data_IF_173395244586
#
_entry.id   IF_173395244586
#
_cell.length_a   1.000
_cell.length_b   1.000
_cell.length_c   1.000
_cell.angle_alpha   90.00
_cell.angle_beta   90.00
_cell.angle_gamma   90.00
#
_symmetry.space_group_name_H-M   'P 1'
#
loop_
_entity.id
_entity.type
_entity.pdbx_description
1 polymer ?
#
# COMPACT_ATOMS: atom_id res chain seq x y z
N UNK A 1 4.71 -21.91 -40.19
CA UNK A 1 6.04 -21.10 -39.85
C UNK A 1 5.43 -20.20 -38.38
N UNK A 2 6.16 -20.25 -37.19
CA UNK A 2 5.93 -19.72 -36.36
C UNK A 2 4.00 -18.65 -35.74
N UNK A 3 3.75 -20.07 -35.21
CA UNK A 3 2.56 -19.71 -33.97
C UNK A 3 3.08 -19.19 -33.02
N UNK A 4 2.87 -17.75 -32.37
CA UNK A 4 2.92 -17.07 -31.89
C UNK A 4 2.32 -17.21 -30.20
N UNK A 5 2.83 -17.67 -29.36
CA UNK A 5 1.69 -18.13 -28.11
C UNK A 5 1.71 -16.68 -27.46
N UNK A 6 0.17 -17.00 -27.17
CA UNK A 6 -0.83 -16.40 -26.19
C UNK A 6 -0.50 -16.84 -25.26
N UNK A 7 -0.41 -16.11 -24.04
CA UNK A 7 -0.65 -16.25 -22.58
C UNK A 7 0.80 -16.31 -21.68
N UNK A 8 0.61 -15.00 -20.96
CA UNK A 8 0.69 -15.22 -19.61
C UNK A 8 1.64 -13.85 -19.03
N UNK A 9 0.15 -12.68 -18.88
CA UNK A 9 0.19 -11.88 -17.77
C UNK A 9 -0.58 -11.35 -16.92
N UNK A 10 -1.28 -12.61 -16.09
CA UNK A 10 -2.45 -12.13 -15.13
C UNK A 10 -2.63 -13.14 -14.09
N UNK A 11 -1.07 -12.63 -13.08
CA UNK A 11 -0.85 -13.20 -12.42
C UNK A 11 -0.21 -12.57 -10.85
N UNK A 12 -0.04 -10.88 -10.56
CA UNK A 12 0.58 -10.25 -9.62
C UNK A 12 -0.84 -9.29 -9.06
N UNK A 13 -1.30 -9.83 -9.21
CA UNK A 13 -2.75 -8.58 -8.33
C UNK A 13 -2.93 -9.61 -7.64
N UNK A 14 -2.84 -10.73 -6.84
CA UNK A 14 -3.37 -11.11 -5.63
C UNK A 14 -2.60 -11.77 -4.23
N UNK A 15 -0.91 -11.24 -5.00
CA UNK A 15 -0.03 -11.71 -3.99
C UNK A 15 0.45 -11.36 -3.11
N UNK A 16 -0.74 -10.24 -2.53
CA UNK A 16 -0.17 -9.69 -1.45
C UNK A 16 -1.09 -9.25 0.06
N UNK A 17 -2.47 -10.11 -0.02
CA UNK A 17 -2.87 -9.97 0.83
C UNK A 17 -2.60 -11.74 2.18
N UNK A 18 -1.49 -12.36 1.88
CA UNK A 18 -2.36 -13.89 2.07
C UNK A 18 -0.47 -14.33 2.58
N UNK A 19 -0.47 -13.38 3.61
CA UNK A 19 0.87 -13.83 4.45
C UNK A 19 0.79 -13.81 5.71
N UNK A 20 -0.38 -13.38 6.38
CA UNK A 20 -0.25 -13.12 8.00
C UNK A 20 -1.19 -14.28 8.66
N UNK A 21 -1.58 -15.10 7.97
CA UNK A 21 -2.90 -15.86 7.81
C UNK A 21 -1.90 -17.81 8.29
N UNK A 22 -0.60 -17.75 8.11
CA UNK A 22 -0.04 -19.17 7.85
C UNK A 22 0.42 -19.30 9.62
N UNK A 23 1.22 -18.58 10.17
CA UNK A 23 2.24 -18.84 11.45
C UNK A 23 1.64 -19.17 12.73
N UNK A 24 0.09 -19.59 12.99
CA UNK A 24 -0.60 -19.86 14.25
C UNK A 24 -0.94 -20.88 13.98
N UNK A 25 -0.60 -22.15 13.76
CA UNK A 25 -0.98 -23.28 13.99
C UNK A 25 0.06 -24.31 14.24
N UNK A 26 0.92 -24.34 16.02
CA UNK A 26 1.10 -25.37 15.82
C UNK A 26 1.51 -25.10 17.68
N UNK A 27 0.49 -25.14 18.61
CA UNK A 27 0.78 -25.50 19.92
C UNK A 27 -0.40 -25.47 20.76
N UNK A 28 -1.72 -26.91 21.25
CA UNK A 28 -1.62 -27.58 22.10
C UNK A 28 -2.74 -28.64 21.51
N UNK A 29 -2.54 -30.01 22.65
CA UNK A 29 -2.52 -30.85 22.07
C UNK A 29 -4.15 -31.21 22.91
N UNK A 30 -4.48 -32.15 22.53
CA UNK A 30 -5.83 -32.73 22.80
C UNK A 30 -6.51 -32.91 24.01
N UNK A 31 -7.12 -32.50 24.75
CA UNK A 31 -8.72 -33.33 25.50
C UNK A 31 -9.48 -32.67 25.46
N UNK A 32 -10.98 -33.62 25.20
CA UNK A 32 -12.23 -33.79 24.63
C UNK A 32 -13.00 -33.35 25.96
N UNK A 33 -14.12 -32.55 25.55
CA UNK A 33 -15.37 -32.67 26.71
C UNK A 33 -15.77 -31.50 26.79
N UNK A 34 -17.07 -31.64 26.52
CA UNK A 34 -18.46 -30.56 27.14
C UNK A 34 -18.31 -29.47 26.93
N UNK A 35 -19.27 -28.23 26.04
CA UNK A 35 -19.66 -27.03 26.23
C UNK A 35 -20.91 -27.60 27.17
N UNK A 36 -22.14 -26.28 27.46
CA UNK A 36 -22.14 -25.09 27.43
C UNK A 36 -22.43 -23.88 28.49
N UNK A 37 -21.62 -22.88 28.62
CA UNK A 37 -22.27 -21.75 29.76
C UNK A 37 -22.02 -20.18 29.08
N UNK A 38 -23.50 -19.45 29.29
CA UNK A 38 -23.57 -18.34 28.53
C UNK A 38 -22.32 -16.80 29.28
N UNK A 39 -22.17 -16.21 27.85
CA UNK A 39 -21.88 -14.30 29.04
C UNK A 39 -21.76 -14.10 30.23
N UNK A 40 -20.41 -13.29 29.77
CA UNK A 40 -19.84 -12.18 30.60
C UNK A 40 -18.44 -12.09 30.96
N UNK A 41 -17.80 -11.12 30.37
CA UNK A 41 -16.43 -10.53 31.25
C UNK A 41 -15.43 -11.26 30.34
N UNK A 42 -14.34 -10.19 30.05
CA UNK A 42 -12.55 -10.30 30.23
C UNK A 42 -11.81 -11.48 29.25
N UNK A 43 -11.99 -11.17 28.09
CA UNK A 43 -10.28 -11.66 27.66
C UNK A 43 -9.53 -10.28 27.11
N UNK A 44 -8.66 -9.46 27.88
CA UNK A 44 -7.11 -9.01 27.89
C UNK A 44 -6.54 -9.90 27.19
N UNK A 45 -5.39 -8.96 26.53
CA UNK A 45 -4.25 -9.60 25.88
C UNK A 45 -3.73 -9.93 24.42
N UNK A 46 -4.53 -9.13 23.81
CA UNK A 46 -3.67 -8.95 22.38
C UNK A 46 -2.28 -8.33 22.26
N UNK A 47 -1.24 -9.55 22.56
CA UNK A 47 0.04 -9.07 22.71
C UNK A 47 0.49 -7.99 21.49
N UNK A 48 0.96 -7.33 21.80
CA UNK A 48 1.54 -5.36 20.91
C UNK A 48 2.76 -6.55 20.69
N UNK A 49 2.86 -6.73 18.80
CA UNK A 49 4.05 -7.12 18.38
C UNK A 49 4.82 -5.47 18.07
N UNK A 50 5.73 -5.35 18.33
CA UNK A 50 6.87 -4.08 18.60
C UNK A 50 6.87 -4.18 16.87
N UNK A 51 6.92 -2.85 16.61
CA UNK A 51 7.27 -2.16 15.47
C UNK A 51 8.17 -2.12 15.63
N UNK A 52 9.36 -2.40 15.51
CA UNK A 52 10.75 -1.99 15.32
C UNK A 52 11.22 -0.67 14.27
N UNK A 53 10.84 -0.27 14.73
CA UNK A 53 10.40 1.60 13.54
C UNK A 53 10.71 2.66 14.56
N UNK A 54 11.21 3.05 15.07
CA UNK A 54 11.62 4.21 16.50
C UNK A 54 11.12 5.73 15.57
N UNK A 55 9.68 5.93 15.68
CA UNK A 55 9.33 7.23 15.23
C UNK A 55 9.02 8.42 16.47
N UNK A 56 9.60 8.84 17.02
CA UNK A 56 9.45 9.48 18.21
C UNK A 56 8.80 11.21 18.21
N UNK A 57 8.35 10.87 16.50
CA UNK A 57 7.66 12.23 16.68
C UNK A 57 6.64 11.99 15.32
N UNK A 58 6.05 11.45 15.64
CA UNK A 58 4.52 11.00 14.66
C UNK A 58 3.53 10.28 15.07
N UNK A 59 2.71 10.72 15.56
CA UNK A 59 1.81 9.49 15.98
C UNK A 59 1.08 8.84 15.08
N UNK A 60 1.23 7.19 15.08
CA UNK A 60 1.04 6.29 14.58
C UNK A 60 -0.76 6.68 14.56
N UNK A 61 -1.33 6.40 13.47
CA UNK A 61 -2.85 6.37 13.04
C UNK A 61 -3.04 5.06 13.31
N UNK A 62 -4.07 4.72 13.74
CA UNK A 62 -4.47 3.00 13.62
C UNK A 62 -4.77 2.91 12.15
N UNK A 63 -4.66 1.69 11.52
CA UNK A 63 -4.60 1.19 10.76
C UNK A 63 -3.62 -0.07 9.83
N UNK A 64 -3.91 0.31 8.52
CA UNK A 64 -2.74 -0.82 7.64
C UNK A 64 -1.06 0.01 7.42
N UNK A 65 0.19 -0.57 8.00
CA UNK A 65 1.24 -0.35 7.66
C UNK A 65 1.20 0.44 5.87
N UNK A 66 2.27 0.89 6.25
CA UNK A 66 3.07 2.00 4.94
C UNK A 66 4.16 0.66 4.49
N UNK A 67 4.42 0.42 3.06
CA UNK A 67 4.53 -0.63 2.45
C UNK A 67 5.84 -0.36 1.52
N UNK A 68 7.13 -0.57 1.18
CA UNK A 68 7.80 -0.24 0.53
C UNK A 68 7.86 -1.51 -0.52
N UNK A 69 7.89 -1.45 -1.60
CA UNK A 69 8.14 -2.83 -2.86
C UNK A 69 9.02 -2.88 -3.43
N UNK A 70 10.34 -3.23 -3.81
CA UNK A 70 11.26 -3.42 -4.59
C UNK A 70 10.90 -3.95 -5.89
N UNK A 71 10.39 -3.85 -7.31
CA UNK A 71 10.38 -4.46 -8.10
C UNK A 71 11.22 -5.34 -8.81
N UNK A 72 12.70 -5.27 -8.71
CA UNK A 72 13.71 -5.97 -8.67
C UNK A 72 13.82 -7.55 -7.99
N UNK A 73 13.63 -7.29 -7.12
CA UNK A 73 13.40 -8.32 -5.73
C UNK A 73 11.92 -8.90 -5.50
N UNK A 74 11.20 -8.15 -6.58
CA UNK A 74 9.86 -9.05 -6.36
C UNK A 74 9.09 -9.24 -5.10
N UNK A 75 9.37 -8.18 -3.63
CA UNK A 75 9.12 -8.23 -2.65
C UNK A 75 9.05 -6.69 -1.49
N UNK A 76 7.83 -7.17 -0.64
CA UNK A 76 8.20 -6.23 -0.14
C UNK A 76 9.91 -5.56 0.66
N UNK A 77 10.32 -4.65 0.54
CA UNK A 77 11.28 -4.35 1.33
C UNK A 77 11.66 -3.82 2.45
N UNK A 78 10.52 -3.12 3.38
CA UNK A 78 10.78 -2.01 4.16
C UNK A 78 8.96 -2.20 4.46
N UNK A 79 8.86 -1.96 5.92
CA UNK A 79 7.28 -1.69 6.56
C UNK A 79 7.40 -0.30 7.37
N UNK A 80 6.66 0.65 7.37
CA UNK A 80 6.86 1.75 8.11
C UNK A 80 5.43 1.59 9.07
N UNK A 81 5.28 2.58 9.69
CA UNK A 81 4.38 2.92 10.86
C UNK A 81 3.48 3.94 10.15
N UNK A 82 1.98 4.00 9.73
CA UNK A 82 1.43 4.74 8.85
C UNK A 82 1.40 6.50 9.81
N UNK A 83 2.26 7.27 10.15
CA UNK A 83 2.77 8.61 10.51
C UNK A 83 2.03 9.29 9.99
N UNK A 84 1.78 10.38 10.72
CA UNK A 84 0.81 11.75 9.93
C UNK A 84 1.78 12.55 8.98
N UNK A 85 3.48 11.73 8.91
CA UNK A 85 3.62 12.55 8.13
C UNK A 85 3.95 11.94 6.45
N UNK A 86 2.97 10.65 6.24
CA UNK A 86 3.34 9.94 5.03
C UNK A 86 1.28 10.62 4.89
N UNK A 87 1.00 10.69 5.69
CA UNK A 87 -0.33 11.02 5.76
C UNK A 87 -0.39 12.23 4.61
N UNK A 88 0.38 13.27 5.36
CA UNK A 88 0.17 14.93 4.89
C UNK A 88 0.93 14.79 3.19
N UNK A 89 1.71 13.87 3.48
CA UNK A 89 2.84 13.86 2.13
C UNK A 89 2.04 13.16 1.17
N UNK A 90 1.03 12.01 1.46
CA UNK A 90 0.18 11.48 0.56
C UNK A 90 -1.05 12.50 -0.17
N UNK A 91 -1.20 13.37 1.27
CA UNK A 91 -2.09 14.73 0.65
C UNK A 91 -1.91 15.40 -0.17
N UNK A 92 -0.72 15.78 -0.13
CA UNK A 92 0.20 16.76 -0.92
C UNK A 92 0.22 16.72 -2.32
N UNK A 93 0.76 15.38 -2.11
CA UNK A 93 1.03 14.52 -3.99
C UNK A 93 -0.43 14.48 -4.55
N UNK A 94 -1.57 13.73 -3.49
CA UNK A 94 -2.95 14.11 -4.34
C UNK A 94 -3.20 15.22 -4.86
N UNK A 95 -3.18 16.34 -4.18
CA UNK A 95 -3.33 17.81 -4.89
C UNK A 95 -2.54 18.31 -5.63
N UNK A 96 -1.87 17.08 -5.65
CA UNK A 96 -1.03 17.78 -7.44
C UNK A 96 -0.71 17.11 -8.17
N UNK A 97 -2.22 16.00 -8.76
CA UNK A 97 -2.04 15.42 -9.75
C UNK A 97 -2.94 16.68 -10.90
N UNK A 98 -2.04 16.12 -11.77
CA UNK A 98 -2.31 16.66 -13.17
C UNK A 98 -3.38 15.77 -14.05
N UNK A 99 -3.51 14.99 -13.89
CA UNK A 99 -4.36 14.21 -14.65
C UNK A 99 -4.05 12.62 -14.62
N UNK A 100 -4.78 11.69 -15.97
CA UNK A 100 -4.07 10.49 -16.00
C UNK A 100 -3.26 10.58 -16.60
N UNK A 101 -2.52 9.12 -16.29
CA UNK A 101 -1.59 8.81 -17.28
C UNK A 101 -1.92 8.05 -18.55
N UNK A 102 -0.99 9.16 -19.63
CA UNK A 102 -1.48 9.21 -20.63
C UNK A 102 -0.82 7.74 -21.32
N UNK A 103 0.08 6.96 -21.55
CA UNK A 103 0.46 5.59 -21.74
C UNK A 103 -0.68 4.62 -21.21
N UNK A 104 -0.68 3.73 -22.03
CA UNK A 104 -1.51 2.50 -22.05
C UNK A 104 -1.27 1.54 -21.06
N UNK A 105 -0.26 1.49 -20.61
CA UNK A 105 0.51 0.83 -19.62
C UNK A 105 2.03 0.91 -19.34
N UNK A 106 2.36 2.07 -18.00
CA UNK A 106 3.11 2.17 -17.78
C UNK A 106 3.85 1.10 -17.29
N UNK A 107 5.52 1.45 -17.44
CA UNK A 107 6.18 0.17 -17.19
C UNK A 107 6.45 -0.07 -15.55
N UNK A 108 6.28 -1.04 -14.96
CA UNK A 108 6.72 -1.37 -13.56
C UNK A 108 8.05 -2.30 -12.91
N UNK A 109 8.97 -2.41 -14.29
CA UNK A 109 10.27 -2.78 -13.82
C UNK A 109 10.91 -1.61 -13.22
N UNK A 110 12.16 -1.87 -12.72
CA UNK A 110 12.97 -1.23 -12.25
C UNK A 110 12.86 -0.05 -11.27
N UNK A 111 11.78 -0.29 -10.77
CA UNK A 111 11.00 1.02 -9.73
C UNK A 111 10.84 0.69 -8.41
N UNK A 112 10.87 1.04 -7.40
CA UNK A 112 10.14 1.12 -5.60
C UNK A 112 8.89 1.69 -6.07
N UNK A 113 7.79 1.35 -5.41
CA UNK A 113 6.24 1.55 -4.99
C UNK A 113 6.29 1.44 -3.58
N UNK A 114 6.11 2.58 -3.17
CA UNK A 114 5.39 2.79 -2.13
C UNK A 114 3.89 3.01 -1.65
N UNK A 115 3.32 1.76 -0.93
CA UNK A 115 1.82 1.76 -0.66
C UNK A 115 1.52 2.36 0.74
N UNK A 116 1.03 3.57 0.17
CA UNK A 116 0.29 4.53 1.64
C UNK A 116 -1.05 4.62 1.35
N UNK A 117 -1.58 3.53 2.85
CA UNK A 117 -3.19 3.68 3.43
C UNK A 117 -2.96 5.51 3.69
N UNK A 118 -4.59 6.19 3.20
CA UNK A 118 -4.70 6.97 3.64
C UNK A 118 -6.14 6.73 5.04
N UNK A 119 -5.80 7.63 5.73
CA UNK A 119 -6.86 7.15 6.91
C UNK A 119 -7.42 8.18 7.42
N UNK A 120 -8.61 9.27 7.66
CA UNK A 120 -9.26 9.42 6.11
C UNK A 120 -8.95 9.27 4.89
N UNK A 121 -9.79 9.10 4.30
CA UNK A 121 -9.91 8.28 2.66
C UNK A 121 -9.80 10.12 2.16
N UNK A 122 -8.97 10.57 1.23
CA UNK A 122 -8.90 11.40 0.40
C UNK A 122 -9.77 11.93 -0.66
N UNK A 123 -10.29 13.16 -0.72
CA UNK A 123 -10.73 13.27 -1.90
C UNK A 123 -9.63 13.64 -3.20
N UNK A 124 -10.05 13.37 -4.41
CA UNK A 124 -9.42 13.65 -5.55
C UNK A 124 -10.75 14.45 -6.29
N UNK A 125 -10.21 16.08 -6.89
CA UNK A 125 -11.02 16.54 -7.60
C UNK A 125 -10.02 16.59 -8.82
N UNK A 126 -10.05 16.33 -10.24
CA UNK A 126 -9.28 16.62 -11.44
C UNK A 126 -10.36 17.14 -12.12
N UNK A 127 -11.01 18.14 -12.54
CA UNK A 127 -12.13 18.54 -13.54
C UNK A 127 -11.77 18.44 -15.00
N UNK A 128 -10.59 18.36 -15.76
CA UNK A 128 -10.05 18.41 -16.52
C UNK A 128 -9.97 16.63 -17.31
N UNK A 129 -10.04 15.86 -16.41
CA UNK A 129 -10.20 14.42 -16.74
C UNK A 129 -11.34 13.80 -16.10
N UNK A 130 -12.17 14.76 -15.56
CA UNK A 130 -13.56 14.10 -15.06
C UNK A 130 -12.98 13.00 -13.73
N UNK A 131 -12.24 13.30 -13.18
CA UNK A 131 -12.00 12.40 -12.14
C UNK A 131 -12.34 12.80 -10.83
N UNK A 132 -13.40 12.43 -10.27
CA UNK A 132 -13.59 12.80 -8.81
C UNK A 132 -14.30 11.91 -7.77
N UNK A 133 -12.88 11.11 -7.10
CA UNK A 133 -13.15 9.71 -6.13
C UNK A 133 -12.43 10.13 -5.10
N UNK A 134 -13.06 9.21 -4.00
CA UNK A 134 -12.45 9.20 -2.56
C UNK A 134 -11.28 8.20 -2.66
N UNK A 135 -10.20 8.57 -2.65
CA UNK A 135 -8.61 7.97 -2.62
C UNK A 135 -8.50 7.23 -1.24
N UNK A 136 -8.49 5.77 -1.23
CA UNK A 136 -8.40 5.15 0.22
C UNK A 136 -6.94 4.54 0.64
N UNK A 137 -6.14 4.14 -0.78
CA UNK A 137 -4.70 3.90 -1.23
C UNK A 137 -3.73 4.55 -2.05
N UNK A 138 -3.21 5.12 -1.78
CA UNK A 138 -2.22 5.86 -2.66
C UNK A 138 -0.51 4.88 -3.28
N UNK A 139 -0.72 4.95 -4.36
CA UNK A 139 0.94 3.69 -4.85
C UNK A 139 1.94 4.66 -5.31
N UNK A 140 3.02 5.12 -4.86
CA UNK A 140 3.69 6.06 -5.05
C UNK A 140 4.99 5.27 -6.05
N UNK A 141 4.74 5.29 -7.48
CA UNK A 141 5.82 4.59 -8.14
C UNK A 141 6.72 5.51 -8.52
N UNK A 142 7.96 4.92 -8.02
CA UNK A 142 9.37 5.72 -8.08
C UNK A 142 10.45 4.96 -9.08
N UNK A 143 10.14 5.28 -10.44
CA UNK A 143 11.60 4.78 -11.10
C UNK A 143 13.03 5.05 -10.84
N UNK A 144 13.77 4.10 -10.67
CA UNK A 144 15.35 3.72 -10.31
C UNK A 144 16.26 4.42 -10.94
N UNK A 145 15.57 4.19 -12.49
CA UNK A 145 16.69 4.85 -13.37
C UNK A 145 16.71 5.94 -14.23
N UNK A 146 15.51 7.05 -13.17
CA UNK A 146 15.12 8.36 -14.23
C UNK A 146 14.65 8.69 -15.26
N UNK A 147 13.83 7.58 -15.87
CA UNK A 147 13.79 7.95 -17.09
C UNK A 147 12.53 8.12 -17.85
N UNK A 148 11.80 7.96 -16.57
CA UNK A 148 10.87 8.26 -16.23
C UNK A 148 10.12 9.52 -15.08
N UNK A 149 9.63 10.09 -14.86
CA UNK A 149 8.89 10.86 -14.15
C UNK A 149 8.00 10.11 -12.92
N UNK A 150 8.30 10.15 -11.51
CA UNK A 150 6.97 9.50 -10.74
C UNK A 150 5.69 9.24 -11.42
N UNK A 151 4.80 8.61 -10.63
CA UNK A 151 3.65 8.54 -11.07
C UNK A 151 2.92 7.78 -10.08
N UNK A 152 1.85 7.60 -10.37
CA UNK A 152 0.32 6.71 -9.32
C UNK A 152 -0.18 6.23 -9.44
N UNK A 153 -0.66 5.12 -9.16
CA UNK A 153 -1.71 3.89 -8.87
C UNK A 153 -2.52 4.49 -7.60
N UNK A 154 -3.64 4.43 -7.89
CA UNK A 154 -4.49 5.15 -6.66
C UNK A 154 -6.09 3.99 -6.69
N UNK A 155 -6.19 3.74 -5.30
CA UNK A 155 -7.48 2.85 -5.16
C UNK A 155 -8.55 3.86 -4.39
N UNK A 156 -10.02 3.66 -4.91
CA UNK A 156 -10.64 4.46 -4.27
C UNK A 156 -11.61 3.19 -3.07
N UNK A 157 -12.14 3.72 -2.34
CA UNK A 157 -13.00 2.64 -1.39
C UNK A 157 -13.61 1.56 -2.24
N UNK A 158 -13.71 1.54 -3.21
CA UNK A 158 -14.37 0.35 -4.34
C UNK A 158 -13.14 -0.73 -4.71
N UNK A 159 -12.07 0.20 -4.73
CA UNK A 159 -10.65 -0.99 -4.93
C UNK A 159 -10.61 -0.58 -6.59
N UNK A 160 -11.46 0.59 -6.91
CA UNK A 160 -11.02 0.68 -8.56
C UNK A 160 -10.06 1.64 -8.91
N UNK A 161 -9.13 1.02 -9.69
CA UNK A 161 -7.71 1.58 -9.92
C UNK A 161 -8.04 3.10 -10.79
N UNK A 162 -7.00 3.82 -10.61
CA UNK A 162 -6.73 5.12 -10.97
C UNK A 162 -5.67 5.56 -11.40
N UNK A 163 -4.96 5.11 -12.36
CA UNK A 163 -3.49 5.74 -13.13
C UNK A 163 -3.22 7.54 -13.50
N UNK A 164 -2.60 8.21 -12.31
CA UNK A 164 -2.58 9.42 -12.26
C UNK A 164 -1.17 10.05 -12.80
N UNK A 165 -0.96 10.92 -13.15
CA UNK A 165 0.36 11.86 -13.10
C UNK A 165 0.03 12.92 -12.29
N UNK A 166 1.31 13.34 -11.60
CA UNK A 166 1.32 14.49 -10.58
C UNK A 166 3.00 15.42 -10.96
N UNK A 167 2.50 16.67 -10.36
CA UNK A 167 3.68 17.48 -10.36
C UNK A 167 5.12 17.73 -9.05
N UNK A 168 4.02 17.15 -8.15
CA UNK A 168 4.77 17.20 -6.62
C UNK A 168 6.70 16.08 -7.15
N UNK A 169 6.92 17.02 -6.38
CA UNK A 169 8.20 15.93 -6.31
C UNK A 169 8.57 15.10 -4.91
N UNK A 170 8.76 14.15 -5.32
CA UNK A 170 8.97 12.66 -4.36
C UNK A 170 10.25 12.72 -3.73
N UNK A 171 10.86 14.47 -3.42
CA UNK A 171 12.00 14.14 -2.55
C UNK A 171 11.80 13.53 -0.62
N UNK A 172 10.29 14.73 -0.43
CA UNK A 172 10.42 14.39 1.25
C UNK A 172 9.89 12.78 0.76
N UNK A 173 8.94 12.43 0.33
CA UNK A 173 9.06 10.62 0.30
C UNK A 173 10.17 9.86 0.34
N UNK A 174 11.22 10.24 -0.31
CA UNK A 174 12.89 9.69 -0.81
C UNK A 174 13.18 9.91 0.57
N UNK A 175 13.55 10.70 1.66
CA UNK A 175 13.84 11.03 3.21
C UNK A 175 13.01 10.21 3.65
N UNK A 176 12.14 9.72 4.11
CA UNK A 176 10.91 9.37 4.63
C UNK A 176 11.66 7.89 4.80
N UNK A 177 11.89 7.38 3.87
CA UNK A 177 11.91 6.05 3.37
C UNK A 177 13.65 5.32 3.36
N UNK A 178 14.46 6.25 3.97
CA UNK A 178 15.97 6.30 4.15
C UNK A 178 16.25 6.19 5.18
N UNK A 179 15.25 6.44 6.36
CA UNK A 179 15.94 6.27 7.50
C UNK A 179 15.56 5.31 8.26
#
# INVERSE_FOLDING_TARGET
MNKRKWFVVSAIFLSVSAVVAGFTMMKAGAIPGIFPFLHKGEQAAATNISPTGNDSDGAQIAGENVELFDSDQQKVVSHYSNSTRFQKEAQTILHSVSGRVQDISPELEHCYILKIPVDPPIELSVPKEKIKDNISRVFVVMPKNGKRKPWLILHNHREETILAEFTRDVGTIRELIKR
#
